data_IF_723283044687
#
_entry.id   IF_723283044687
#
_cell.length_a   1.000
_cell.length_b   1.000
_cell.length_c   1.000
_cell.angle_alpha   90.00
_cell.angle_beta   90.00
_cell.angle_gamma   90.00
#
_symmetry.space_group_name_H-M   'P 1'
#
loop_
_entity.id
_entity.type
_entity.pdbx_description
1 polymer ?
#
# COMPACT_ATOMS: atom_id res chain seq x y z
N UNK A 1 -10.78 21.59 12.45
CA UNK A 1 -9.84 22.99 13.08
C UNK A 1 -8.71 22.93 12.53
N UNK A 2 -8.12 24.18 12.99
CA UNK A 2 -6.44 24.12 12.56
C UNK A 2 -5.91 23.03 13.22
N UNK A 3 -5.53 22.61 14.04
CA UNK A 3 -5.07 21.49 14.52
C UNK A 3 -5.00 20.41 14.53
N UNK A 4 -6.19 20.05 13.24
CA UNK A 4 -6.75 18.29 12.82
C UNK A 4 -7.00 18.55 11.48
N UNK A 5 -6.75 20.03 10.49
CA UNK A 5 -7.37 20.25 9.46
C UNK A 5 -6.31 19.67 8.37
N UNK A 6 -5.22 19.49 7.95
CA UNK A 6 -3.93 18.99 7.77
C UNK A 6 -3.73 17.54 7.40
N UNK A 7 -4.10 17.07 5.92
CA UNK A 7 -4.09 15.72 5.72
C UNK A 7 -3.27 15.50 4.60
N UNK A 8 -2.09 14.88 4.65
CA UNK A 8 -1.09 14.96 4.00
C UNK A 8 -1.95 13.46 2.82
N UNK A 9 -2.29 13.17 2.03
CA UNK A 9 -2.50 11.86 1.07
C UNK A 9 -0.80 11.97 0.46
N UNK A 10 -0.33 10.31 0.83
CA UNK A 10 1.07 9.84 0.39
C UNK A 10 1.13 8.80 -0.46
N UNK A 11 1.49 8.63 -1.72
CA UNK A 11 1.36 7.03 -2.33
C UNK A 11 3.06 6.94 -3.16
N UNK A 12 3.21 5.86 -3.33
CA UNK A 12 4.91 5.41 -3.66
C UNK A 12 4.83 4.52 -4.57
N UNK A 13 5.67 4.37 -5.24
CA UNK A 13 6.02 3.38 -6.01
C UNK A 13 4.41 4.18 -8.14
N UNK A 14 4.02 2.92 -8.65
CA UNK A 14 3.28 3.80 -9.91
C UNK A 14 1.61 3.23 -9.56
N UNK A 15 1.42 4.59 -10.03
CA UNK A 15 -0.57 5.14 -9.61
C UNK A 15 -1.13 4.35 -10.15
N UNK A 16 -0.90 3.53 -10.86
CA UNK A 16 -1.88 2.98 -11.15
C UNK A 16 -2.22 1.73 -10.42
N UNK A 17 -0.85 1.13 -9.75
CA UNK A 17 -0.94 -0.42 -9.16
C UNK A 17 -1.06 0.44 -7.42
N UNK A 18 -1.03 1.25 -6.84
CA UNK A 18 -0.70 2.26 -5.80
C UNK A 18 -2.00 2.36 -4.86
N UNK A 19 -2.10 2.30 -3.50
CA UNK A 19 -2.90 3.36 -2.73
C UNK A 19 -2.48 4.08 -1.80
N UNK A 20 -3.30 5.63 -2.07
CA UNK A 20 -2.34 6.89 -1.36
C UNK A 20 -3.26 6.58 0.02
N UNK A 21 -2.39 6.86 0.75
CA UNK A 21 -2.87 6.42 2.65
C UNK A 21 -2.71 7.79 2.97
N UNK A 22 -4.05 8.55 3.63
CA UNK A 22 -4.12 9.46 3.99
C UNK A 22 -3.42 9.98 5.47
N UNK A 23 -2.45 10.84 5.89
CA UNK A 23 -1.68 11.33 6.96
C UNK A 23 -2.03 12.12 7.87
N UNK A 24 -3.00 12.54 9.12
CA UNK A 24 -2.83 13.43 9.58
C UNK A 24 -1.48 14.20 9.71
N UNK A 25 -1.55 15.27 9.10
CA UNK A 25 -0.33 15.77 9.33
C UNK A 25 0.36 16.43 10.88
N UNK A 26 -0.51 16.55 11.48
CA UNK A 26 -0.30 17.02 12.80
C UNK A 26 0.19 15.83 13.70
N UNK A 27 1.25 15.34 13.47
CA UNK A 27 2.04 13.59 13.93
C UNK A 27 3.22 14.59 14.34
N UNK A 28 3.93 13.36 15.52
CA UNK A 28 5.37 13.48 15.97
C UNK A 28 6.29 12.75 15.04
N UNK A 29 5.92 11.07 14.56
CA UNK A 29 6.08 10.53 13.34
C UNK A 29 5.71 10.37 12.53
N UNK A 30 6.09 9.21 11.48
CA UNK A 30 5.37 8.36 10.49
C UNK A 30 5.11 6.94 10.81
N UNK A 31 4.32 6.36 10.17
CA UNK A 31 4.75 4.75 10.12
C UNK A 31 5.94 3.79 9.66
N UNK A 32 6.61 3.12 10.09
CA UNK A 32 7.57 2.63 10.27
C UNK A 32 7.78 2.51 8.77
N UNK A 33 6.94 1.75 7.93
CA UNK A 33 7.13 1.27 6.91
C UNK A 33 7.64 2.49 5.36
N UNK A 34 6.53 3.35 5.91
CA UNK A 34 6.58 4.85 5.64
C UNK A 34 8.22 5.37 5.66
N UNK A 35 8.60 5.46 7.05
CA UNK A 35 10.25 6.27 7.80
C UNK A 35 10.97 5.98 6.69
N UNK A 36 11.27 5.03 6.54
CA UNK A 36 12.88 4.34 5.59
C UNK A 36 12.70 3.73 4.24
N UNK A 37 13.29 3.77 3.55
CA UNK A 37 13.88 3.08 2.02
C UNK A 37 15.02 2.41 2.01
N UNK A 38 14.60 0.91 2.21
CA UNK A 38 16.54 0.49 2.15
C UNK A 38 16.70 0.31 0.83
N UNK A 39 18.19 0.90 1.16
CA UNK A 39 18.69 0.85 -0.25
C UNK A 39 19.97 -0.05 -0.88
N UNK A 40 20.11 -1.06 0.24
CA UNK A 40 21.42 -2.28 -0.32
C UNK A 40 19.54 -3.80 -0.70
N UNK A 41 18.57 -3.71 -0.21
CA UNK A 41 17.88 -4.45 -0.47
C UNK A 41 16.07 -4.16 -1.21
N UNK A 42 15.84 -4.85 -2.01
CA UNK A 42 14.11 -4.17 -1.82
C UNK A 42 13.49 -5.58 -0.79
N UNK A 43 12.32 -5.13 -0.57
CA UNK A 43 11.68 -5.54 0.50
C UNK A 43 10.45 -5.03 0.45
N UNK A 44 9.42 -6.50 1.16
CA UNK A 44 7.71 -6.03 1.21
C UNK A 44 7.25 -5.04 2.72
N UNK A 45 8.21 -5.33 3.55
CA UNK A 45 7.92 -4.18 4.35
C UNK A 45 8.11 -3.01 4.34
N UNK A 46 8.63 -2.41 3.34
CA UNK A 46 8.57 -0.71 3.19
C UNK A 46 7.23 -0.74 2.12
N UNK A 47 6.94 0.23 2.27
CA UNK A 47 5.80 0.86 1.75
C UNK A 47 6.31 0.92 0.09
N UNK A 48 7.69 1.77 0.06
CA UNK A 48 8.18 1.81 -1.63
C UNK A 48 8.41 0.84 -2.33
N UNK A 49 9.19 0.01 -1.09
CA UNK A 49 9.03 -1.48 -2.34
C UNK A 49 8.73 -2.11 -2.36
N UNK A 50 7.48 -2.36 -1.72
CA UNK A 50 5.91 -3.25 -2.10
C UNK A 50 5.32 -2.90 -3.44
N UNK A 51 5.18 -1.73 -3.02
CA UNK A 51 4.16 -0.84 -4.12
C UNK A 51 5.39 -0.78 -5.63
N UNK A 52 6.61 -1.02 -5.56
CA UNK A 52 7.55 -1.25 -6.87
C UNK A 52 7.52 -2.58 -7.47
N UNK A 53 7.38 -3.32 -6.28
CA UNK A 53 6.87 -4.88 -6.48
C UNK A 53 5.93 -5.67 -6.99
N UNK A 54 4.62 -5.05 -6.58
CA UNK A 54 3.63 -4.69 -7.23
C UNK A 54 3.38 -4.47 -8.80
N UNK A 55 4.03 -3.19 -8.76
CA UNK A 55 4.26 -2.65 -10.08
C UNK A 55 4.75 -4.04 -10.82
N UNK A 56 6.01 -4.05 -10.78
CA UNK A 56 6.82 -5.50 -11.57
C UNK A 56 5.91 -6.50 -11.95
N UNK A 57 5.03 -7.39 -11.21
CA UNK A 57 4.50 -8.39 -11.23
C UNK A 57 3.17 -7.69 -12.30
N UNK A 58 2.57 -6.77 -12.28
CA UNK A 58 1.53 -6.47 -12.31
C UNK A 58 1.32 -5.86 -14.05
N UNK A 59 2.57 -4.78 -14.48
CA UNK A 59 2.74 -4.56 -15.76
C UNK A 59 3.16 -5.51 -16.90
N UNK A 60 3.68 -7.31 -16.81
CA UNK A 60 3.49 -7.52 -18.24
C UNK A 60 1.99 -8.59 -17.66
N UNK A 61 1.43 -8.93 -16.73
CA UNK A 61 -0.26 -9.01 -16.80
C UNK A 61 -1.20 -8.15 -17.35
N UNK A 62 -0.44 -6.37 -17.25
CA UNK A 62 -1.72 -5.52 -18.00
C UNK A 62 -1.24 -5.19 -19.19
N UNK A 63 -0.33 -5.71 -19.57
CA UNK A 63 0.29 -5.65 -21.08
C UNK A 63 -0.07 -6.90 -21.92
N UNK A 64 -0.76 -8.11 -21.04
CA UNK A 64 -1.43 -9.39 -21.66
C UNK A 64 -2.60 -8.86 -21.69
N UNK A 65 -3.39 -7.79 -20.77
CA UNK A 65 -5.22 -7.71 -20.96
C UNK A 65 -5.53 -9.01 -19.89
N UNK A 66 -4.90 -9.35 -18.96
CA UNK A 66 -5.23 -10.28 -17.45
C UNK A 66 -6.22 -9.82 -16.94
N UNK A 67 -7.48 -10.43 -17.25
CA UNK A 67 -8.93 -9.32 -16.38
C UNK A 67 -8.49 -9.76 -14.98
N UNK A 68 -8.11 -11.29 -14.41
CA UNK A 68 -8.17 -11.63 -13.07
C UNK A 68 -6.85 -10.50 -12.26
N UNK A 69 -6.02 -10.23 -13.23
CA UNK A 69 -5.01 -9.17 -12.48
C UNK A 69 -5.75 -7.97 -12.40
N UNK A 70 -6.14 -7.09 -13.40
CA UNK A 70 -6.33 -6.06 -14.04
C UNK A 70 -7.57 -5.54 -12.74
N UNK A 71 -8.72 -6.74 -12.63
CA UNK A 71 -9.49 -7.18 -11.05
C UNK A 71 -9.10 -6.69 -10.29
N UNK A 72 -7.84 -8.02 -9.74
CA UNK A 72 -7.16 -7.86 -8.27
C UNK A 72 -6.59 -6.47 -8.09
N UNK A 73 -6.08 -5.85 -8.75
CA UNK A 73 -5.62 -3.94 -8.79
C UNK A 73 -6.46 -3.18 -9.02
N UNK A 74 -7.77 -2.99 -9.09
CA UNK A 74 -9.04 -2.46 -8.86
C UNK A 74 -9.40 -2.55 -7.92
N UNK A 75 -10.03 -4.06 -7.59
CA UNK A 75 -10.07 -4.28 -6.36
C UNK A 75 -9.71 -3.89 -4.93
N UNK A 76 -8.05 -3.51 -4.51
CA UNK A 76 -7.42 -3.23 -3.97
C UNK A 76 -6.93 -1.81 -3.99
N UNK A 77 -7.40 -1.51 -5.10
CA UNK A 77 -7.19 0.63 -5.19
C UNK A 77 -8.52 0.93 -4.72
N UNK A 78 -9.65 0.52 -5.22
CA UNK A 78 -11.07 0.44 -4.37
C UNK A 78 -11.15 0.24 -2.87
N UNK A 79 -10.92 -0.75 -2.89
CA UNK A 79 -10.52 -0.91 -0.69
C UNK A 79 -9.50 0.17 -0.43
N UNK A 80 -8.52 0.72 -0.75
CA UNK A 80 -7.50 1.88 -0.21
C UNK A 80 -7.75 2.82 -0.02
N UNK A 81 -8.65 3.42 -1.29
CA UNK A 81 -9.19 4.97 -1.19
C UNK A 81 -10.33 4.74 -0.26
N UNK A 82 -11.24 3.47 -0.11
CA UNK A 82 -12.33 3.37 1.11
C UNK A 82 -11.92 3.32 1.99
N UNK A 83 -10.83 2.46 2.67
CA UNK A 83 -10.43 2.74 3.65
C UNK A 83 -9.48 3.83 4.54
N UNK A 84 -8.77 4.56 3.63
CA UNK A 84 -8.25 6.19 3.85
C UNK A 84 -9.41 6.99 3.79
N UNK A 85 -10.50 7.05 3.06
CA UNK A 85 -11.12 8.07 3.59
C UNK A 85 -12.40 7.61 4.58
N UNK A 86 -12.38 6.02 4.99
CA UNK A 86 -12.93 5.99 6.22
C UNK A 86 -12.40 6.15 7.51
N UNK A 87 -11.01 6.47 7.43
CA UNK A 87 -9.83 6.17 8.59
C UNK A 87 -10.32 7.88 9.06
N UNK A 88 -9.90 8.68 7.68
CA UNK A 88 -10.24 10.38 7.62
C UNK A 88 -11.68 10.58 8.41
N UNK A 89 -12.61 9.68 8.17
CA UNK A 89 -13.61 10.26 8.68
C UNK A 89 -14.09 9.68 10.56
N UNK A 90 -13.41 8.70 10.60
CA UNK A 90 -13.20 7.85 11.78
C UNK A 90 -12.77 8.96 12.82
N UNK A 91 -11.75 9.60 12.19
CA UNK A 91 -10.76 10.74 12.60
C UNK A 91 -11.37 11.73 13.24
N UNK A 92 -11.79 12.15 12.23
CA UNK A 92 -12.88 13.80 12.05
C UNK A 92 -13.73 13.76 13.31
N UNK A 93 -14.43 12.51 13.01
CA UNK A 93 -15.79 11.89 14.24
C UNK A 93 -15.25 11.85 15.89
N UNK A 94 -14.43 11.27 15.81
CA UNK A 94 -13.52 11.18 17.21
C UNK A 94 -12.40 12.13 17.77
N UNK A 95 -12.47 13.61 16.93
CA UNK A 95 -11.78 14.71 16.95
C UNK A 95 -12.10 15.25 18.35
N UNK A 96 -13.71 15.34 18.97
CA UNK A 96 -14.38 16.16 19.93
C UNK A 96 -13.70 15.68 21.23
N UNK A 97 -13.33 14.29 21.42
CA UNK A 97 -13.07 13.48 22.95
C UNK A 97 -11.87 13.77 23.07
N UNK A 98 -11.14 14.27 22.00
CA UNK A 98 -9.53 13.93 22.31
C UNK A 98 -8.61 15.77 23.09
N UNK A 99 -8.02 15.10 23.88
CA UNK A 99 -7.28 16.52 24.49
C UNK A 99 -6.40 16.97 23.55
N UNK A 100 -6.25 18.39 23.63
CA UNK A 100 -4.81 19.31 22.66
C UNK A 100 -3.84 18.77 22.86
N UNK A 101 -3.38 18.45 24.48
CA UNK A 101 -1.86 17.91 24.45
C UNK A 101 -1.47 16.25 23.87
N UNK A 102 -2.82 15.53 23.50
CA UNK A 102 -2.75 13.87 23.21
C UNK A 102 -2.74 13.87 21.62
N UNK A 103 -3.52 15.50 21.22
CA UNK A 103 -3.27 15.22 20.00
C UNK A 103 -2.63 14.54 18.86
N UNK A 104 -1.34 14.72 18.55
CA UNK A 104 -0.41 14.44 18.41
C UNK A 104 0.11 12.87 18.22
N UNK A 105 -0.01 12.48 19.39
CA UNK A 105 0.46 11.25 19.75
C UNK A 105 -0.58 9.82 18.87
N UNK A 106 -2.27 10.80 19.27
CA UNK A 106 -3.23 9.93 18.90
C UNK A 106 -3.15 10.08 16.84
N UNK A 107 -2.97 10.91 16.55
CA UNK A 107 -2.60 10.98 15.26
C UNK A 107 -1.85 10.08 15.01
N UNK A 108 -0.52 9.81 15.40
CA UNK A 108 0.53 9.12 15.22
C UNK A 108 -0.36 7.87 15.11
N UNK A 109 -0.77 7.07 15.90
CA UNK A 109 -1.45 5.93 16.12
C UNK A 109 -2.66 5.87 15.20
N UNK A 110 -3.75 7.06 14.84
CA UNK A 110 -4.08 6.62 13.25
C UNK A 110 -3.66 7.00 12.13
N UNK A 111 -2.47 7.68 12.24
CA UNK A 111 -1.44 6.97 11.06
C UNK A 111 -0.75 5.91 10.58
N UNK A 112 -0.29 5.25 11.52
CA UNK A 112 -0.09 3.81 11.88
C UNK A 112 -1.11 2.77 11.83
N UNK A 113 -2.56 2.58 12.08
CA UNK A 113 -3.36 2.05 11.57
C UNK A 113 -3.97 2.10 10.29
N UNK A 114 -3.97 3.19 9.83
CA UNK A 114 -4.37 3.46 8.31
C UNK A 114 -3.46 2.70 7.60
N UNK A 115 -2.38 3.33 8.07
CA UNK A 115 -0.46 2.43 7.12
C UNK A 115 -0.59 1.11 6.86
N UNK A 116 -0.74 0.21 8.26
CA UNK A 116 -1.29 -0.76 8.51
C UNK A 116 -2.40 -2.15 7.74
N UNK A 117 -3.16 -1.01 7.97
CA UNK A 117 -4.55 -1.81 6.72
C UNK A 117 -4.38 -1.71 5.59
N UNK A 118 -4.07 -0.24 4.68
CA UNK A 118 -3.77 -0.91 3.40
C UNK A 118 -2.60 -1.23 3.06
N UNK A 119 -1.41 -1.27 3.65
CA UNK A 119 -0.43 -2.03 3.48
C UNK A 119 -0.68 -3.93 3.43
N UNK A 120 -1.50 -4.27 4.19
CA UNK A 120 -2.06 -5.52 3.73
C UNK A 120 -2.65 -5.72 3.31
N UNK A 121 -3.72 -4.88 3.07
CA UNK A 121 -3.92 -5.05 1.48
C UNK A 121 -3.50 -5.12 0.15
N UNK A 122 -2.25 -4.16 0.30
CA UNK A 122 -1.20 -4.52 -0.99
C UNK A 122 -0.24 -5.75 -0.84
N UNK A 123 -0.08 -6.19 0.37
CA UNK A 123 0.65 -7.36 0.45
C UNK A 123 -0.32 -8.76 0.17
N UNK A 124 -1.54 -8.68 0.32
CA UNK A 124 -2.68 -9.79 -0.22
C UNK A 124 -2.35 -9.49 -1.83
N UNK A 125 -2.63 -8.05 -2.47
CA UNK A 125 -2.64 -8.19 -3.95
C UNK A 125 -1.22 -8.59 -4.36
N UNK A 126 -0.16 -8.12 -3.84
CA UNK A 126 1.11 -8.96 -4.64
C UNK A 126 1.25 -9.89 -4.33
N UNK A 127 0.38 -11.02 -3.21
CA UNK A 127 -0.15 -12.43 -2.99
C UNK A 127 -0.22 -13.01 -4.17
N UNK A 128 -1.48 -12.35 -4.70
CA UNK A 128 -2.81 -12.68 -5.85
C UNK A 128 -2.09 -12.84 -6.95
N UNK A 129 -1.30 -11.58 -7.34
CA UNK A 129 -0.66 -11.42 -8.44
C UNK A 129 0.71 -12.25 -8.65
N UNK A 130 1.19 -12.75 -7.64
CA UNK A 130 2.16 -13.54 -7.91
C UNK A 130 1.88 -14.84 -7.80
N UNK A 131 0.97 -15.33 -7.43
CA UNK A 131 -0.37 -16.65 -8.25
C UNK A 131 -0.69 -16.71 -9.58
N UNK A 132 -1.16 -15.38 -9.95
CA UNK A 132 -1.07 -15.21 -11.55
C UNK A 132 -0.51 -15.49 -12.60
N UNK A 133 0.64 -14.98 -11.84
CA UNK A 133 1.77 -14.91 -12.61
C UNK A 133 2.57 -16.26 -13.02
N UNK A 134 2.10 -17.05 -12.03
CA UNK A 134 3.15 -18.07 -11.25
C UNK A 134 2.36 -19.28 -12.53
N UNK A 135 1.46 -19.47 -12.67
CA UNK A 135 0.55 -20.56 -13.31
C UNK A 135 0.38 -19.68 -15.21
N UNK A 136 1.02 -18.27 -15.06
CA UNK A 136 1.71 -18.25 -16.63
C UNK A 136 2.87 -18.09 -17.23
N UNK A 137 3.63 -18.52 -16.18
CA UNK A 137 5.22 -18.61 -15.91
C UNK A 137 5.47 -19.54 -17.70
N UNK A 138 6.33 -19.28 -18.49
CA UNK A 138 6.43 -19.98 -19.71
C UNK A 138 7.86 -20.58 -19.55
N UNK A 139 8.63 -21.15 -18.28
CA UNK A 139 9.87 -21.99 -18.14
C UNK A 139 9.69 -23.20 -18.62
N UNK A 140 10.42 -23.35 -20.03
CA UNK A 140 10.63 -24.80 -20.79
C UNK A 140 11.36 -25.32 -20.21
N UNK A 141 11.37 -26.83 -19.86
CA UNK A 141 12.68 -27.85 -19.22
C UNK A 141 13.41 -28.43 -20.61
N UNK A 142 14.69 -28.18 -21.01
CA UNK A 142 15.19 -29.19 -22.10
C UNK A 142 15.90 -30.28 -21.47
N UNK A 143 15.57 -30.77 -21.17
CA UNK A 143 16.34 -32.39 -20.96
C UNK A 143 17.53 -32.46 -21.70
N UNK A 144 18.76 -31.90 -20.86
CA UNK A 144 19.85 -31.72 -21.41
C UNK A 144 19.82 -33.18 -22.15
N UNK A 145 20.31 -33.25 -23.47
CA UNK A 145 21.16 -34.53 -24.18
C UNK A 145 22.23 -34.91 -23.41
N UNK A 146 22.69 -35.39 -22.96
CA UNK A 146 24.17 -35.95 -22.74
C UNK A 146 25.27 -35.81 -23.99
N UNK A 147 25.98 -34.97 -23.95
CA UNK A 147 27.32 -34.81 -24.95
C UNK A 147 28.26 -35.69 -24.77
#
# INVERSE_FOLDING_TARGET
PKSHAAIHWLAEGVNIFNSPVPFFANCTTTPENFQYTPIDKSSTDSFYWLNKLIAMVADPLFAEHDWDAEFAVSESRKFGFAAGRAAVAKGDAAFADVKPEDLPAWHDALNAETAATITNDLQYLLHQLVCIRAEKMTPSFEKGGEL
#
